data_IF_821898201103
#
_entry.id   IF_821898201103
#
_cell.length_a   1.000
_cell.length_b   1.000
_cell.length_c   1.000
_cell.angle_alpha   90.00
_cell.angle_beta   90.00
_cell.angle_gamma   90.00
#
_symmetry.space_group_name_H-M   'P 1'
#
loop_
_entity.id
_entity.type
_entity.pdbx_description
1 polymer ?
#
# COMPACT_ATOMS: atom_id res chain seq x y z
N UNK A 1 42.21 -26.31 5.85
CA UNK A 1 42.80 -25.34 6.53
C UNK A 1 42.38 -24.28 7.63
N UNK A 2 41.87 -24.77 8.66
CA UNK A 2 40.80 -23.85 9.37
C UNK A 2 41.13 -22.78 9.93
N UNK A 3 40.82 -21.41 9.66
CA UNK A 3 41.43 -20.82 10.36
C UNK A 3 39.48 -19.76 11.14
N UNK A 4 39.88 -20.10 12.75
CA UNK A 4 39.34 -20.05 13.62
C UNK A 4 40.00 -18.68 14.19
N UNK A 5 38.86 -17.83 15.00
CA UNK A 5 38.87 -16.81 15.75
C UNK A 5 39.30 -15.10 14.92
N UNK A 6 38.68 -14.16 14.87
CA UNK A 6 38.60 -12.99 15.92
C UNK A 6 37.14 -12.12 15.86
N UNK A 7 36.84 -12.61 17.32
CA UNK A 7 35.91 -11.33 18.05
C UNK A 7 36.30 -10.05 18.11
N UNK A 8 35.79 -8.98 16.91
CA UNK A 8 35.59 -7.89 17.36
C UNK A 8 34.55 -7.12 17.74
N UNK A 9 34.11 -7.46 19.25
CA UNK A 9 32.78 -6.22 19.10
C UNK A 9 32.96 -5.08 19.39
N UNK A 10 33.18 -4.38 18.02
CA UNK A 10 33.59 -3.02 17.56
C UNK A 10 31.69 -2.22 18.10
N UNK A 11 31.32 -2.20 19.13
CA UNK A 11 29.89 -0.78 19.54
C UNK A 11 30.27 0.50 19.12
N UNK A 12 30.05 0.51 17.67
CA UNK A 12 29.99 1.91 17.61
C UNK A 12 28.28 2.49 17.51
N UNK A 13 28.29 3.20 18.77
CA UNK A 13 27.16 4.16 19.21
C UNK A 13 27.54 5.27 18.54
N UNK A 14 26.74 5.74 17.45
CA UNK A 14 26.32 7.07 17.07
C UNK A 14 25.14 7.63 16.38
N UNK A 15 23.79 8.02 17.23
CA UNK A 15 22.77 8.55 16.59
C UNK A 15 21.73 8.97 15.01
N UNK A 16 21.26 8.10 15.25
CA UNK A 16 20.18 7.67 14.20
C UNK A 16 18.84 9.38 14.49
N UNK A 17 19.26 10.19 13.02
CA UNK A 17 18.13 10.97 13.64
C UNK A 17 16.76 10.80 14.03
N UNK A 18 16.07 11.30 14.57
CA UNK A 18 14.65 10.83 14.61
C UNK A 18 13.87 11.48 13.65
N UNK A 19 13.44 10.65 12.73
CA UNK A 19 12.91 10.87 11.34
C UNK A 19 11.57 11.36 12.21
N UNK A 20 11.28 12.76 12.17
CA UNK A 20 9.51 12.96 12.47
C UNK A 20 9.13 12.48 11.32
N UNK A 21 8.22 11.60 11.55
CA UNK A 21 7.08 11.13 10.63
C UNK A 21 6.38 12.47 11.07
N UNK A 22 6.37 12.74 9.85
CA UNK A 22 4.76 13.72 9.75
C UNK A 22 3.65 12.73 10.41
N UNK A 23 3.05 12.85 11.16
CA UNK A 23 1.64 12.45 11.27
C UNK A 23 0.88 13.01 10.44
N UNK A 24 1.02 12.63 9.00
CA UNK A 24 0.12 12.48 8.10
C UNK A 24 -1.33 12.50 8.89
N UNK A 25 -1.85 13.78 9.34
CA UNK A 25 -3.19 13.52 9.95
C UNK A 25 -4.29 12.44 9.17
N UNK A 26 -4.61 11.32 9.71
CA UNK A 26 -5.87 10.89 10.06
C UNK A 26 -6.69 10.72 8.76
N UNK A 27 -6.67 10.53 7.42
CA UNK A 27 -8.22 9.97 6.94
C UNK A 27 -7.76 8.58 6.40
N UNK A 28 -7.53 7.80 7.56
CA UNK A 28 -7.55 5.93 7.64
C UNK A 28 -9.05 5.98 6.56
N UNK A 29 -8.27 5.84 5.37
CA UNK A 29 -10.09 6.06 4.56
C UNK A 29 -11.14 5.56 4.51
N UNK A 30 -12.22 6.71 4.72
CA UNK A 30 -13.69 6.49 5.62
C UNK A 30 -13.93 5.10 5.21
N UNK A 31 -14.67 3.98 6.39
CA UNK A 31 -14.50 2.52 6.25
C UNK A 31 -15.00 2.16 5.23
N UNK A 32 -14.48 2.43 4.07
CA UNK A 32 -15.35 2.05 2.78
C UNK A 32 -14.85 0.34 2.49
N UNK A 33 -15.23 -0.56 1.62
CA UNK A 33 -14.76 -1.70 1.29
C UNK A 33 -14.46 -1.62 0.03
N UNK A 34 -14.09 -0.92 -0.95
CA UNK A 34 -13.66 -0.91 -2.29
C UNK A 34 -14.34 -1.73 -3.08
N UNK A 35 -15.20 -2.35 -2.82
CA UNK A 35 -15.72 -3.14 -3.94
C UNK A 35 -16.91 -2.81 -4.90
N UNK A 36 -17.18 -1.39 -4.81
CA UNK A 36 -18.26 -0.34 -5.69
C UNK A 36 -17.41 0.67 -6.21
N UNK A 37 -17.40 0.98 -7.04
CA UNK A 37 -17.59 2.44 -7.75
C UNK A 37 -18.04 3.89 -6.64
N UNK A 38 -18.74 3.59 -5.76
CA UNK A 38 -19.53 4.37 -4.84
C UNK A 38 -18.57 4.25 -3.01
N UNK A 39 -18.16 3.05 -3.03
CA UNK A 39 -17.48 2.69 -1.99
C UNK A 39 -15.98 2.55 -2.27
N UNK A 40 -15.44 3.69 -3.47
CA UNK A 40 -14.05 3.07 -3.58
C UNK A 40 -13.22 4.02 -2.77
N UNK A 41 -11.89 3.57 -2.16
CA UNK A 41 -10.97 3.94 -1.83
C UNK A 41 -10.10 4.82 -1.81
N UNK A 42 -10.00 6.00 -1.15
CA UNK A 42 -9.29 7.08 -1.36
C UNK A 42 -7.79 7.09 0.07
N UNK A 43 -6.32 6.57 -0.75
CA UNK A 43 -5.31 6.50 -0.43
C UNK A 43 -4.80 7.82 -0.75
N UNK A 44 -3.37 8.22 -0.07
CA UNK A 44 -2.34 9.50 -0.52
C UNK A 44 -1.58 8.98 -1.88
N UNK A 45 -1.51 7.86 -2.35
CA UNK A 45 -0.23 7.75 -2.99
C UNK A 45 -0.65 6.05 -3.65
N UNK A 46 -0.43 5.80 -5.28
CA UNK A 46 -0.64 4.54 -5.99
C UNK A 46 0.23 3.27 -4.45
N UNK A 47 1.30 3.76 -4.18
CA UNK A 47 2.48 2.25 -3.49
C UNK A 47 1.21 2.35 -2.17
N UNK A 48 0.47 3.32 -1.30
CA UNK A 48 -0.64 3.14 -0.44
C UNK A 48 -1.71 1.96 -1.06
N UNK A 49 -2.20 1.52 -2.46
CA UNK A 49 -3.06 1.18 -2.69
C UNK A 49 -3.01 -0.30 -2.33
N UNK A 50 -1.64 -0.94 -2.74
CA UNK A 50 -1.50 -2.37 -2.02
C UNK A 50 -0.90 -2.06 -0.85
N UNK A 51 -0.59 -1.70 -0.03
CA UNK A 51 -0.62 -1.47 1.64
C UNK A 51 -1.90 -1.67 1.77
N UNK A 52 -3.04 -0.98 1.38
CA UNK A 52 -3.76 -0.78 2.00
C UNK A 52 -4.67 -2.44 2.16
N UNK A 53 -4.40 -3.19 0.44
CA UNK A 53 -4.87 -4.25 0.19
C UNK A 53 -4.35 -5.62 0.94
N UNK A 54 -2.89 -5.34 1.15
CA UNK A 54 -2.09 -6.38 1.73
C UNK A 54 -2.87 -6.47 3.55
N UNK A 55 -2.78 -5.21 3.75
CA UNK A 55 -3.53 -5.40 5.28
C UNK A 55 -5.18 -5.60 5.33
N UNK A 56 -6.13 -5.54 4.51
CA UNK A 56 -7.64 -5.79 4.22
C UNK A 56 -7.80 -6.80 3.76
N UNK A 57 -6.99 -7.65 3.17
CA UNK A 57 -6.64 -9.20 2.15
C UNK A 57 -5.87 -9.83 2.92
N UNK A 58 -5.31 -10.46 3.75
CA UNK A 58 -3.91 -10.85 3.87
C UNK A 58 -4.09 -12.20 3.29
N UNK A 59 -2.69 -11.84 2.35
CA UNK A 59 -2.54 -13.25 1.75
C UNK A 59 -3.47 -13.32 0.27
N UNK A 60 -4.04 -12.20 0.12
CA UNK A 60 -4.60 -12.18 -1.62
C UNK A 60 -3.60 -11.93 -2.34
N UNK A 61 -3.81 -12.57 -3.62
CA UNK A 61 -2.81 -12.47 -5.01
C UNK A 61 -3.65 -11.88 -5.61
N UNK A 62 -2.22 -10.19 -6.14
CA UNK A 62 -2.67 -9.41 -7.19
C UNK A 62 -3.09 -10.06 -8.36
N UNK A 63 -3.54 -9.96 -9.28
CA UNK A 63 -3.91 -10.88 -10.94
C UNK A 63 -4.00 -9.71 -11.72
N UNK A 64 -4.35 -8.14 -11.67
CA UNK A 64 -4.06 -7.32 -12.41
C UNK A 64 -4.78 -5.67 -11.57
N UNK A 65 -4.78 -5.18 -12.75
CA UNK A 65 -4.78 -3.42 -12.56
C UNK A 65 -5.30 -3.05 -13.82
N UNK A 66 -6.26 -1.78 -14.08
CA UNK A 66 -6.71 -1.27 -14.80
C UNK A 66 -7.34 -0.07 -14.18
N UNK A 67 -6.61 1.46 -14.96
CA UNK A 67 -7.58 2.47 -15.15
C UNK A 67 -8.64 2.66 -15.89
N UNK A 68 -9.80 3.30 -14.64
CA UNK A 68 -11.31 3.40 -14.83
C UNK A 68 -11.68 4.78 -15.29
N UNK A 69 -12.47 5.57 -16.01
CA UNK A 69 -12.59 7.12 -15.76
C UNK A 69 -13.80 7.44 -15.70
N UNK A 70 -14.75 6.56 -15.93
CA UNK A 70 -16.33 6.99 -15.62
C UNK A 70 -16.74 6.10 -13.89
N UNK A 71 -17.22 6.70 -12.63
CA UNK A 71 -17.29 8.32 -12.69
C UNK A 71 -16.31 8.99 -12.96
N UNK A 72 -15.05 9.06 -12.58
CA UNK A 72 -14.05 9.55 -12.45
C UNK A 72 -12.99 8.72 -12.41
N UNK A 73 -11.55 9.10 -12.42
CA UNK A 73 -10.41 8.27 -12.45
C UNK A 73 -10.27 7.29 -11.60
N UNK A 74 -9.87 6.24 -11.36
CA UNK A 74 -10.30 5.16 -10.42
C UNK A 74 -9.24 4.05 -10.85
N UNK A 75 -8.33 3.53 -10.11
CA UNK A 75 -7.54 2.68 -10.18
C UNK A 75 -8.38 1.42 -9.27
N UNK A 76 -8.49 0.06 -10.44
CA UNK A 76 -9.26 -0.72 -10.45
C UNK A 76 -8.11 -1.99 -10.20
N UNK A 77 -8.12 -2.70 -9.03
CA UNK A 77 -7.29 -3.86 -8.52
C UNK A 77 -7.57 -5.28 -8.66
N UNK A 78 -7.50 -5.99 -9.15
CA UNK A 78 -8.34 -6.96 -8.81
C UNK A 78 -7.76 -7.99 -8.53
N UNK A 79 -7.88 -8.88 -7.27
CA UNK A 79 -6.99 -9.59 -6.85
C UNK A 79 -7.71 -11.32 -6.35
N UNK A 80 -7.06 -12.80 -6.04
CA UNK A 80 -7.52 -13.35 -6.12
C UNK A 80 -7.27 -13.83 -4.36
N UNK A 81 -7.88 -14.15 -3.45
CA UNK A 81 -8.41 -14.57 -1.60
C UNK A 81 -7.71 -15.79 -1.79
N UNK A 82 -7.41 -16.31 -0.25
CA UNK A 82 -6.91 -17.37 -0.25
C UNK A 82 -8.03 -18.57 -0.53
N UNK A 83 -9.36 -18.09 -0.31
CA UNK A 83 -10.50 -19.02 -0.71
C UNK A 83 -10.77 -19.21 -2.08
N UNK A 84 -10.19 -18.59 -3.10
CA UNK A 84 -10.05 -18.85 -4.61
C UNK A 84 -11.09 -17.83 -4.81
N UNK A 85 -11.94 -16.98 -3.78
CA UNK A 85 -12.62 -15.98 -4.51
C UNK A 85 -11.71 -14.65 -5.00
N UNK A 86 -12.61 -13.84 -6.51
CA UNK A 86 -11.94 -13.03 -7.07
C UNK A 86 -12.34 -11.50 -6.86
N UNK A 87 -11.84 -10.57 -6.12
CA UNK A 87 -12.26 -9.09 -6.18
C UNK A 87 -11.72 -8.36 -6.87
N UNK A 88 -12.69 -7.29 -7.48
CA UNK A 88 -12.07 -6.11 -7.71
C UNK A 88 -12.38 -4.92 -6.60
N UNK A 89 -11.06 -4.35 -6.80
CA UNK A 89 -10.57 -2.99 -5.35
C UNK A 89 -10.93 -2.19 -5.94
N UNK A 90 -11.62 -0.73 -6.12
CA UNK A 90 -11.93 0.28 -6.45
C UNK A 90 -10.92 1.39 -5.49
N UNK A 91 -10.22 2.33 -6.14
CA UNK A 91 -9.18 3.03 -5.33
C UNK A 91 -10.41 4.64 -6.38
N UNK A 92 -10.63 5.43 -5.68
CA UNK A 92 -10.24 6.86 -6.42
C UNK A 92 -9.00 7.37 -5.93
N UNK A 93 -8.17 7.65 -7.20
CA UNK A 93 -6.88 8.76 -7.27
C UNK A 93 -7.01 9.99 -7.75
N UNK A 94 -8.45 10.02 -8.16
CA UNK A 94 -8.96 11.81 -8.33
C UNK A 94 -7.96 13.09 -7.36
N UNK A 95 -8.12 12.65 -6.69
CA UNK A 95 -6.54 13.57 -5.67
C UNK A 95 -5.87 13.60 -6.57
N UNK A 96 -5.05 12.76 -7.11
CA UNK A 96 -3.45 12.69 -7.41
C UNK A 96 -3.33 12.71 -8.89
N UNK A 97 -4.11 12.24 -9.70
CA UNK A 97 -4.40 11.54 -10.96
C UNK A 97 -4.04 12.54 -12.09
N UNK A 98 -3.21 12.33 -13.02
CA UNK A 98 -2.77 13.45 -14.28
C UNK A 98 -1.59 14.83 -13.50
N UNK A 99 -1.22 14.68 -12.08
CA UNK A 99 -0.27 15.36 -11.47
C UNK A 99 1.07 15.29 -11.77
N UNK A 100 1.63 16.13 -11.93
CA UNK A 100 3.22 16.13 -11.69
C UNK A 100 3.89 15.88 -10.55
N UNK A 101 4.43 15.18 -9.74
CA UNK A 101 4.96 14.91 -8.86
C UNK A 101 6.36 15.58 -8.55
#
# INVERSE_FOLDING_TARGET
MNFRVFVVALAFVLAGCQSAAVASGQDQGSGKDGLTTKTAVKVPSIPAERAWIEQRYPGATLRGQALRMSPGPMDVISITLPSGENLDIYFDISPFFGKSF
#
